data_IF_924951754553
#
_entry.id   IF_924951754553
#
_cell.length_a   1.000
_cell.length_b   1.000
_cell.length_c   1.000
_cell.angle_alpha   90.00
_cell.angle_beta   90.00
_cell.angle_gamma   90.00
#
_symmetry.space_group_name_H-M   'P 1'
#
loop_
_entity.id
_entity.type
_entity.pdbx_description
1 polymer ?
#
# COMPACT_ATOMS: atom_id res chain seq x y z
N UNK A 1 -0.49 14.55 -29.78
CA UNK A 1 0.63 14.76 -29.93
C UNK A 1 1.56 14.12 -29.35
N UNK A 2 2.37 13.46 -29.98
CA UNK A 2 3.59 12.80 -29.39
C UNK A 2 4.73 13.01 -29.49
N UNK A 3 5.71 13.27 -27.59
CA UNK A 3 6.42 13.96 -27.91
C UNK A 3 8.10 12.58 -27.24
N UNK A 4 9.00 13.33 -27.62
CA UNK A 4 10.03 12.20 -27.26
C UNK A 4 10.72 13.35 -26.57
N UNK A 5 11.60 12.69 -25.65
CA UNK A 5 12.54 13.25 -24.88
C UNK A 5 13.93 12.62 -25.43
N UNK A 6 14.88 13.44 -25.99
CA UNK A 6 16.00 12.96 -26.37
C UNK A 6 17.00 13.64 -25.47
N UNK A 7 17.58 13.25 -24.62
CA UNK A 7 18.54 13.83 -23.20
C UNK A 7 20.29 13.07 -24.12
N UNK A 8 20.55 14.60 -25.36
CA UNK A 8 21.79 13.98 -25.42
C UNK A 8 23.25 14.73 -24.47
N UNK A 9 24.35 13.16 -24.34
CA UNK A 9 25.23 14.30 -23.14
C UNK A 9 26.02 14.43 -24.36
N UNK A 10 26.22 15.82 -24.31
CA UNK A 10 27.99 16.32 -24.72
C UNK A 10 28.57 17.80 -24.51
N UNK A 11 29.03 18.11 -23.63
CA UNK A 11 29.34 19.42 -23.32
C UNK A 11 29.63 20.22 -23.99
N UNK A 12 28.26 21.11 -24.05
CA UNK A 12 28.30 22.38 -24.74
C UNK A 12 27.89 23.87 -23.75
N UNK A 13 28.53 24.66 -23.38
CA UNK A 13 27.74 25.55 -22.09
C UNK A 13 26.54 26.53 -22.68
N UNK A 14 26.04 26.45 -23.91
CA UNK A 14 24.60 27.23 -23.94
C UNK A 14 23.61 25.73 -24.56
N UNK A 15 24.07 24.57 -24.26
CA UNK A 15 22.90 24.03 -24.51
C UNK A 15 22.01 23.89 -23.78
N UNK A 16 20.63 24.81 -24.13
CA UNK A 16 19.41 24.75 -23.46
C UNK A 16 19.01 23.73 -23.96
N UNK A 17 17.97 22.40 -23.32
CA UNK A 17 17.40 21.18 -23.61
C UNK A 17 16.35 21.94 -24.86
N UNK A 18 16.50 20.93 -25.82
CA UNK A 18 15.91 20.96 -27.39
C UNK A 18 14.72 19.74 -27.51
N UNK A 19 13.77 20.05 -27.64
CA UNK A 19 12.70 18.76 -27.90
C UNK A 19 12.86 18.63 -29.44
N UNK A 20 12.16 17.30 -29.81
CA UNK A 20 12.02 17.28 -31.50
C UNK A 20 10.18 17.30 -31.10
N UNK A 21 9.51 18.02 -31.96
CA UNK A 21 8.56 18.27 -32.06
C UNK A 21 7.72 18.31 -33.79
N UNK A 22 6.92 17.26 -34.00
CA UNK A 22 6.43 17.03 -35.21
C UNK A 22 5.39 17.97 -35.37
N UNK A 23 5.60 18.59 -36.17
CA UNK A 23 4.23 19.64 -37.19
C UNK A 23 3.42 18.76 -38.02
N UNK A 24 2.14 19.64 -38.07
CA UNK A 24 0.97 18.87 -38.77
C UNK A 24 1.47 18.74 -40.08
N UNK A 25 2.34 19.05 -40.70
CA UNK A 25 3.04 19.16 -42.33
C UNK A 25 4.06 17.71 -42.20
N UNK A 26 4.30 16.84 -41.30
CA UNK A 26 4.72 16.19 -40.73
C UNK A 26 6.48 16.05 -40.30
N UNK A 27 7.19 17.26 -40.66
CA UNK A 27 8.11 17.62 -40.39
C UNK A 27 8.36 17.44 -38.99
N UNK A 28 9.80 16.89 -38.80
CA UNK A 28 10.01 17.64 -37.17
C UNK A 28 11.65 18.68 -37.14
N UNK A 29 10.66 19.30 -35.84
CA UNK A 29 11.68 20.91 -35.93
C UNK A 29 11.80 20.44 -34.48
N UNK A 30 13.56 20.35 -34.21
CA UNK A 30 14.20 20.74 -32.79
C UNK A 30 13.50 22.16 -32.03
N UNK A 31 13.15 22.40 -30.75
CA UNK A 31 12.66 23.51 -30.30
C UNK A 31 13.42 23.61 -28.82
N UNK A 32 13.78 24.66 -28.31
CA UNK A 32 14.19 24.90 -27.18
C UNK A 32 12.48 24.99 -26.12
N UNK A 33 12.43 24.38 -24.85
CA UNK A 33 11.53 23.98 -24.23
C UNK A 33 10.86 25.57 -23.85
N UNK A 34 11.23 26.84 -23.61
CA UNK A 34 10.82 27.86 -23.82
C UNK A 34 10.04 28.19 -24.93
N UNK A 35 10.67 28.23 -25.90
CA UNK A 35 10.09 28.43 -27.59
C UNK A 35 8.90 27.53 -27.45
N UNK A 36 8.54 26.30 -27.26
CA UNK A 36 7.73 25.28 -27.17
C UNK A 36 6.62 25.56 -26.13
N UNK A 37 6.48 26.28 -25.07
CA UNK A 37 5.97 26.32 -24.34
C UNK A 37 4.76 27.87 -24.49
N UNK A 38 5.71 28.81 -25.11
CA UNK A 38 5.57 30.00 -26.09
C UNK A 38 4.75 29.81 -27.12
N UNK A 39 4.62 28.52 -27.70
CA UNK A 39 3.79 27.92 -28.81
C UNK A 39 2.37 26.78 -28.20
N UNK A 40 2.62 26.21 -26.78
CA UNK A 40 1.07 25.57 -25.95
C UNK A 40 0.44 27.04 -25.68
N UNK A 41 0.50 28.22 -25.47
CA UNK A 41 0.12 29.44 -24.53
C UNK A 41 -0.51 30.12 -26.05
N UNK A 42 -0.01 30.29 -27.12
CA UNK A 42 -0.33 31.24 -28.55
C UNK A 42 -1.67 30.02 -28.76
N UNK A 43 -1.21 29.06 -29.41
CA UNK A 43 -2.54 27.73 -29.79
C UNK A 43 -3.58 27.70 -28.56
N UNK A 44 -3.43 27.72 -27.37
CA UNK A 44 -4.58 27.79 -26.41
C UNK A 44 -5.47 28.53 -26.75
N UNK A 45 -5.11 29.88 -26.95
CA UNK A 45 -5.90 31.36 -27.16
C UNK A 45 -7.01 31.51 -28.35
N UNK A 46 -6.78 30.40 -29.52
CA UNK A 46 -7.34 30.82 -30.73
C UNK A 46 -8.63 29.76 -31.56
N UNK A 47 -8.66 29.06 -30.03
CA UNK A 47 -10.00 28.16 -30.09
C UNK A 47 -10.81 28.61 -29.27
N UNK A 48 -10.68 29.91 -28.51
CA UNK A 48 -11.60 30.84 -27.78
C UNK A 48 -12.01 32.35 -28.61
N UNK A 49 -12.51 32.11 -29.49
CA UNK A 49 -12.91 33.85 -29.74
C UNK A 49 -13.98 34.08 -28.59
N UNK A 50 -13.95 35.32 -28.78
CA UNK A 50 -14.43 36.04 -27.56
C UNK A 50 -14.68 36.04 -25.83
N UNK A 51 -13.08 36.74 -25.82
CA UNK A 51 -13.63 37.91 -24.49
C UNK A 51 -12.66 38.45 -23.88
N UNK A 52 -12.30 39.63 -24.48
CA UNK A 52 -10.88 40.43 -24.28
C UNK A 52 -11.30 41.49 -23.86
N UNK A 53 -11.50 41.57 -22.64
CA UNK A 53 -11.67 42.75 -21.52
C UNK A 53 -11.46 42.42 -19.98
N UNK A 54 -11.15 41.25 -19.63
CA UNK A 54 -10.84 40.85 -18.48
C UNK A 54 -9.86 40.43 -18.26
N UNK A 55 -8.49 40.69 -18.36
CA UNK A 55 -7.46 40.64 -18.38
C UNK A 55 -6.57 41.55 -17.54
N UNK A 56 -7.30 42.80 -16.96
CA UNK A 56 -6.48 43.72 -16.16
C UNK A 56 -6.31 43.47 -14.42
N UNK A 57 -7.54 42.65 -14.42
CA UNK A 57 -7.82 42.36 -12.75
C UNK A 57 -7.11 41.11 -11.81
N UNK A 58 -6.95 40.30 -12.79
CA UNK A 58 -6.36 38.85 -12.37
C UNK A 58 -4.82 39.02 -12.01
N UNK A 59 -4.16 40.43 -12.08
CA UNK A 59 -2.97 40.58 -11.95
C UNK A 59 -2.27 40.80 -10.31
N UNK A 60 -3.17 41.62 -9.96
CA UNK A 60 -3.09 41.86 -8.61
C UNK A 60 -3.45 40.54 -7.50
N UNK A 61 -4.19 39.78 -7.78
CA UNK A 61 -4.17 38.75 -6.89
C UNK A 61 -2.99 37.55 -6.87
N UNK A 62 -2.40 37.34 -7.93
CA UNK A 62 -0.98 36.71 -7.98
C UNK A 62 -0.05 36.64 -7.40
N UNK A 63 -0.02 38.74 -7.24
CA UNK A 63 1.14 39.23 -6.11
C UNK A 63 0.91 38.74 -4.77
N UNK A 64 -0.30 39.04 -4.23
CA UNK A 64 -0.69 38.58 -2.60
C UNK A 64 -0.09 37.49 -2.48
N UNK A 65 -1.25 36.04 -3.27
CA UNK A 65 -0.39 34.65 -3.03
C UNK A 65 1.01 34.38 -3.09
N UNK A 66 1.42 35.17 -3.77
CA UNK A 66 3.38 35.40 -3.63
C UNK A 66 3.72 35.68 -2.50
N UNK A 67 3.05 36.76 -1.70
CA UNK A 67 3.93 37.45 -0.70
C UNK A 67 3.52 36.45 0.46
N UNK A 68 2.45 35.67 0.86
CA UNK A 68 1.55 34.93 1.60
C UNK A 68 2.71 33.53 1.53
N UNK A 69 3.03 33.19 0.32
CA UNK A 69 3.74 32.29 0.36
C UNK A 69 4.92 31.97 1.02
N UNK A 70 5.53 32.92 0.63
CA UNK A 70 7.38 33.64 1.26
C UNK A 70 7.13 33.83 2.74
N UNK A 71 6.17 34.46 3.08
CA UNK A 71 6.47 34.33 4.28
C UNK A 71 5.93 33.05 5.46
N UNK A 72 5.22 32.29 4.41
CA UNK A 72 4.61 30.97 4.84
C UNK A 72 6.06 30.63 5.17
N UNK A 73 6.63 29.94 4.33
CA UNK A 73 8.38 29.39 4.18
C UNK A 73 9.37 29.82 4.81
N UNK A 74 9.33 31.51 5.09
CA UNK A 74 10.08 32.02 6.22
C UNK A 74 9.72 31.73 7.49
N UNK A 75 8.71 31.87 8.02
CA UNK A 75 8.11 30.74 9.43
C UNK A 75 8.19 29.30 9.63
N UNK A 76 8.50 28.58 8.58
CA UNK A 76 8.20 27.33 8.78
C UNK A 76 10.23 26.89 8.76
N UNK A 77 10.93 28.02 8.22
CA UNK A 77 12.26 27.95 8.39
C UNK A 77 12.71 27.81 9.88
N UNK A 78 11.62 29.38 10.42
CA UNK A 78 12.15 29.66 11.64
C UNK A 78 11.81 28.29 12.87
N UNK A 79 10.65 27.91 12.40
CA UNK A 79 10.40 26.62 13.44
C UNK A 79 11.29 25.44 13.11
N UNK A 80 11.96 25.26 11.79
CA UNK A 80 13.19 24.11 12.06
C UNK A 80 14.30 24.71 12.73
N UNK A 81 14.96 25.64 12.44
CA UNK A 81 15.98 26.53 13.30
C UNK A 81 15.86 26.04 14.69
N UNK A 82 14.39 26.49 15.53
CA UNK A 82 14.12 26.24 17.07
C UNK A 82 14.08 24.82 17.17
N UNK A 83 13.54 23.71 16.59
CA UNK A 83 13.72 22.50 16.50
C UNK A 83 15.30 21.79 16.69
N UNK A 84 16.13 22.61 15.92
CA UNK A 84 17.55 21.98 15.93
C UNK A 84 18.20 22.61 17.09
N UNK A 85 18.35 23.60 17.53
CA UNK A 85 18.69 24.61 18.76
C UNK A 85 17.84 23.42 19.78
N UNK A 86 16.85 23.52 19.91
CA UNK A 86 16.23 22.76 21.44
C UNK A 86 16.71 21.58 21.14
N UNK A 87 16.94 20.52 19.96
CA UNK A 87 18.00 19.08 19.77
C UNK A 87 19.08 19.39 20.48
N UNK A 88 20.29 20.84 20.00
CA UNK A 88 21.20 20.76 20.67
C UNK A 88 21.56 21.03 22.01
N UNK A 89 20.26 21.48 22.50
CA UNK A 89 20.46 21.77 23.97
C UNK A 89 20.22 20.95 24.61
N UNK A 90 19.10 19.84 24.31
CA UNK A 90 18.95 18.32 25.04
C UNK A 90 20.00 17.89 25.18
N UNK A 91 21.08 17.29 24.32
CA UNK A 91 21.83 16.74 23.70
C UNK A 91 23.20 17.15 24.72
N UNK A 92 23.88 18.67 24.94
CA UNK A 92 24.27 19.09 25.78
C UNK A 92 23.99 18.89 27.46
N UNK A 93 22.62 19.46 27.64
CA UNK A 93 22.28 18.75 29.47
C UNK A 93 22.48 17.33 29.81
N UNK A 94 22.46 16.37 28.64
CA UNK A 94 22.66 14.98 28.34
C UNK A 94 23.93 14.61 28.71
N UNK A 95 25.05 15.37 28.05
CA UNK A 95 26.54 15.48 28.44
C UNK A 95 26.90 15.68 29.70
N UNK A 96 26.56 17.03 30.16
CA UNK A 96 26.84 17.55 31.29
C UNK A 96 25.99 17.02 32.65
N UNK A 97 24.98 15.46 32.04
CA UNK A 97 24.92 14.42 33.50
C UNK A 97 26.05 13.12 33.67
N UNK A 98 26.25 12.81 32.40
CA UNK A 98 27.03 11.81 32.35
C UNK A 98 28.28 11.96 32.99
N UNK A 99 28.88 13.07 33.34
CA UNK A 99 30.40 13.48 33.72
C UNK A 99 29.97 13.73 35.62
N UNK A 100 28.95 13.42 36.01
CA UNK A 100 28.84 13.68 37.08
C UNK A 100 29.04 12.13 37.86
N UNK A 101 28.47 11.06 37.67
CA UNK A 101 28.70 9.38 37.68
C UNK A 101 29.77 9.08 38.02
N UNK A 102 31.19 9.83 37.42
CA UNK A 102 31.93 8.97 37.87
C UNK A 102 33.19 9.24 39.04
N UNK A 103 32.35 10.04 39.47
CA UNK A 103 33.47 10.94 40.47
C UNK A 103 33.51 9.57 41.72
N UNK A 104 32.36 8.89 42.16
CA UNK A 104 31.97 8.62 43.42
C UNK A 104 32.09 7.39 43.06
N UNK A 105 33.27 6.57 42.98
CA UNK A 105 33.91 5.26 43.45
C UNK A 105 34.92 5.43 44.89
N UNK A 106 34.05 5.38 46.16
CA UNK A 106 34.48 5.76 47.39
C UNK A 106 33.80 4.72 47.87
N UNK A 107 33.21 3.52 48.66
CA UNK A 107 33.38 2.58 49.29
C UNK A 107 32.60 1.42 48.75
N UNK A 108 33.20 0.33 48.35
CA UNK A 108 32.90 -0.50 48.64
C UNK A 108 32.92 -1.71 50.11
N UNK A 109 31.68 -1.88 50.31
CA UNK A 109 31.30 -2.57 51.45
C UNK A 109 30.07 -1.52 51.93
N UNK A 110 28.81 -2.43 51.58
CA UNK A 110 27.36 -2.75 52.42
C UNK A 110 26.00 -2.65 51.81
N UNK A 111 26.10 -2.91 50.61
CA UNK A 111 24.45 -2.76 49.94
C UNK A 111 23.95 -4.64 48.84
N UNK A 112 24.67 -5.46 49.48
CA UNK A 112 24.19 -6.92 48.95
C UNK A 112 23.19 -7.31 50.20
N UNK A 113 22.84 -6.80 50.84
CA UNK A 113 21.86 -7.69 51.54
C UNK A 113 20.02 -7.20 51.33
N UNK A 114 20.24 -6.52 51.28
CA UNK A 114 18.54 -5.86 51.00
C UNK A 114 17.60 -6.29 49.80
N UNK A 115 18.70 -6.59 48.60
CA UNK A 115 17.89 -7.10 47.41
C UNK A 115 17.80 -8.18 47.34
N UNK A 116 18.31 -9.42 48.16
CA UNK A 116 18.16 -10.39 47.89
C UNK A 116 17.08 -11.27 48.45
N UNK A 117 16.59 -10.57 49.34
CA UNK A 117 14.52 -10.51 49.75
C UNK A 117 13.96 -10.26 48.75
N UNK A 118 13.84 -9.58 48.20
CA UNK A 118 12.46 -8.92 47.16
C UNK A 118 12.50 -10.77 45.91
N UNK A 119 13.68 -10.83 45.55
CA UNK A 119 13.38 -12.04 44.28
C UNK A 119 12.99 -13.08 44.86
N UNK A 120 13.11 -13.23 45.77
CA UNK A 120 12.86 -14.88 46.31
C UNK A 120 10.98 -15.02 46.43
N UNK A 121 10.25 -14.12 47.09
CA UNK A 121 8.80 -14.01 47.07
C UNK A 121 8.08 -14.11 45.19
N UNK A 122 8.45 -13.74 44.64
CA UNK A 122 8.22 -13.70 43.42
C UNK A 122 8.25 -15.49 42.43
N UNK A 123 9.20 -16.21 43.51
CA UNK A 123 8.56 -17.48 42.44
C UNK A 123 8.04 -18.59 42.77
N UNK A 124 6.94 -18.43 43.97
CA UNK A 124 5.71 -19.00 44.07
C UNK A 124 4.35 -19.01 43.49
N UNK A 125 4.53 -18.02 42.50
CA UNK A 125 2.84 -17.69 41.47
C UNK A 125 2.70 -17.82 40.37
N UNK A 126 4.03 -18.34 39.90
CA UNK A 126 3.69 -18.96 38.05
C UNK A 126 3.16 -20.24 37.76
N UNK A 127 2.22 -20.96 37.97
CA UNK A 127 1.59 -22.06 37.33
C UNK A 127 0.99 -21.59 36.06
N UNK A 128 1.50 -21.02 35.20
CA UNK A 128 1.09 -21.01 33.80
C UNK A 128 2.27 -20.99 32.52
N UNK A 129 1.44 -22.19 32.47
CA UNK A 129 3.06 -22.97 31.00
C UNK A 129 3.41 -21.94 29.62
N UNK A 130 4.48 -21.66 29.28
CA UNK A 130 4.74 -21.75 27.59
C UNK A 130 4.86 -20.42 27.41
N UNK A 131 6.13 -19.42 27.68
CA UNK A 131 6.78 -18.42 27.00
C UNK A 131 8.32 -18.38 27.35
N UNK A 132 8.98 -18.24 25.78
CA UNK A 132 10.03 -18.73 25.77
C UNK A 132 11.26 -18.17 26.36
N UNK A 133 12.35 -18.66 26.45
CA UNK A 133 13.15 -18.24 27.35
C UNK A 133 14.16 -17.65 25.81
N UNK A 134 13.92 -16.03 26.06
CA UNK A 134 15.06 -15.70 25.48
C UNK A 134 16.37 -15.23 26.47
N UNK A 135 17.22 -16.53 25.96
CA UNK A 135 18.81 -16.06 26.51
C UNK A 135 19.46 -15.16 26.18
N UNK A 136 20.46 -14.96 27.41
CA UNK A 136 20.89 -13.28 27.66
C UNK A 136 22.20 -13.12 27.41
N UNK A 137 22.36 -13.44 25.83
CA UNK A 137 23.94 -13.22 25.26
C UNK A 137 24.11 -12.70 23.64
N UNK A 138 22.60 -12.05 23.42
CA UNK A 138 23.02 -11.02 22.07
C UNK A 138 22.95 -9.73 21.88
N UNK A 139 24.41 -9.42 22.63
CA UNK A 139 24.76 -7.92 22.87
C UNK A 139 26.22 -8.01 22.60
N UNK A 140 26.27 -8.72 21.21
CA UNK A 140 27.55 -8.75 20.09
C UNK A 140 27.11 -7.83 19.52
N UNK A 141 27.34 -6.18 19.23
CA UNK A 141 27.12 -5.37 17.92
C UNK A 141 27.71 -6.57 16.56
N UNK A 142 26.39 -6.47 15.54
CA UNK A 142 26.98 -7.23 14.60
C UNK A 142 27.37 -6.14 13.56
N UNK A 143 27.76 -4.82 13.91
CA UNK A 143 28.10 -3.47 13.04
C UNK A 143 29.53 -3.53 13.27
N UNK A 144 30.45 -3.72 13.92
CA UNK A 144 31.92 -3.27 14.12
C UNK A 144 32.74 -4.11 13.66
N UNK A 145 32.86 -5.25 13.12
CA UNK A 145 33.95 -6.38 12.72
C UNK A 145 34.27 -6.67 11.10
N UNK A 146 33.27 -6.26 10.06
CA UNK A 146 34.09 -6.62 9.14
C UNK A 146 33.76 -4.98 7.94
N UNK A 147 34.37 -4.07 8.14
CA UNK A 147 35.15 -2.99 7.62
C UNK A 147 36.23 -2.33 7.28
N UNK A 148 36.99 -2.96 7.63
CA UNK A 148 38.86 -3.16 7.53
C UNK A 148 39.44 -4.24 7.30
N UNK A 149 39.02 -4.25 6.15
CA UNK A 149 39.88 -5.83 5.19
C UNK A 149 40.00 -4.66 3.92
N UNK A 150 40.70 -3.86 3.08
CA UNK A 150 41.27 -3.06 2.04
C UNK A 150 42.25 -4.37 1.55
N UNK A 151 41.71 -5.33 0.98
CA UNK A 151 42.48 -6.48 -0.13
C UNK A 151 42.67 -5.44 -1.44
N UNK A 152 44.19 -5.11 -1.58
CA UNK A 152 44.11 -3.97 -3.23
C UNK A 152 43.95 -5.08 -3.89
N UNK A 153 42.84 -5.21 -4.76
CA UNK A 153 42.12 -5.32 -5.70
C UNK A 153 43.35 -5.00 -6.97
N UNK A 154 43.97 -6.11 -7.43
CA UNK A 154 45.13 -5.80 -8.72
C UNK A 154 44.21 -6.14 -9.51
N UNK A 155 43.69 -4.76 -10.45
CA UNK A 155 42.76 -4.82 -11.65
C UNK A 155 44.35 -5.44 -12.55
N UNK A 156 43.45 -6.64 -13.26
CA UNK A 156 43.83 -7.33 -14.62
C UNK A 156 43.31 -6.17 -15.56
N UNK A 157 43.40 -5.73 -16.13
CA UNK A 157 43.32 -4.96 -17.34
C UNK A 157 43.16 -6.10 -18.37
N UNK A 158 42.38 -7.03 -18.81
CA UNK A 158 42.05 -8.05 -19.24
C UNK A 158 41.02 -8.51 -19.21
N UNK A 159 39.94 -8.38 -20.21
CA UNK A 159 38.61 -9.54 -20.92
C UNK A 159 37.36 -9.30 -20.19
N UNK A 160 36.82 -8.38 -21.31
CA UNK A 160 35.13 -7.95 -21.48
C UNK A 160 34.62 -9.14 -21.35
N UNK A 161 33.87 -9.13 -20.74
CA UNK A 161 32.75 -10.65 -20.06
C UNK A 161 31.51 -10.30 -21.05
N UNK A 162 31.07 -9.22 -22.46
CA UNK A 162 30.21 -8.90 -23.43
C UNK A 162 30.23 -10.20 -24.01
N UNK A 163 31.16 -10.51 -24.94
CA UNK A 163 30.70 -11.68 -25.84
C UNK A 163 30.99 -13.03 -25.64
N UNK A 164 29.85 -13.63 -24.37
CA UNK A 164 29.67 -14.96 -24.82
C UNK A 164 27.73 -15.26 -24.78
N UNK A 165 27.15 -14.18 -25.35
CA UNK A 165 26.03 -14.31 -25.94
C UNK A 165 25.79 -16.28 -26.89
N UNK A 166 25.47 -16.91 -25.93
CA UNK A 166 24.72 -18.17 -26.78
C UNK A 166 24.20 -17.94 -27.76
N UNK A 167 24.87 -18.74 -28.98
CA UNK A 167 23.67 -18.37 -30.25
C UNK A 167 22.09 -18.81 -30.08
N UNK A 168 21.60 -17.54 -30.81
CA UNK A 168 20.53 -17.70 -30.59
C UNK A 168 19.82 -18.14 -32.02
N UNK A 169 20.13 -19.32 -32.02
CA UNK A 169 19.70 -20.47 -33.01
C UNK A 169 18.83 -22.08 -32.10
N UNK A 170 18.32 -22.16 -31.22
CA UNK A 170 17.48 -23.15 -30.41
C UNK A 170 16.49 -22.23 -29.82
N UNK A 171 16.06 -21.09 -29.92
CA UNK A 171 15.10 -20.36 -29.86
C UNK A 171 13.59 -20.63 -30.16
N UNK A 172 14.05 -20.68 -31.48
CA UNK A 172 12.55 -21.07 -32.23
C UNK A 172 11.98 -23.16 -32.02
N UNK A 173 11.64 -23.14 -31.17
CA UNK A 173 10.89 -24.43 -30.52
C UNK A 173 9.78 -24.16 -31.85
N UNK A 174 9.94 -25.38 -33.09
CA UNK A 174 8.59 -26.23 -33.81
C UNK A 174 7.47 -26.05 -33.46
N UNK A 175 6.18 -25.31 -33.22
CA UNK A 175 4.71 -25.09 -32.63
C UNK A 175 4.26 -26.15 -33.24
N UNK A 176 4.84 -27.11 -34.35
CA UNK A 176 4.19 -28.20 -35.33
C UNK A 176 4.14 -29.57 -34.39
N UNK A 177 4.85 -29.96 -33.43
CA UNK A 177 4.52 -31.06 -32.75
C UNK A 177 3.69 -31.56 -31.58
N UNK A 178 2.60 -30.44 -31.12
CA UNK A 178 1.52 -30.47 -30.00
C UNK A 178 0.51 -31.56 -30.92
N UNK A 179 0.38 -32.26 -31.57
CA UNK A 179 -1.00 -32.93 -31.43
C UNK A 179 -0.56 -34.98 -31.46
N UNK A 180 -1.59 -35.07 -30.50
CA UNK A 180 -1.54 -36.36 -30.10
C UNK A 180 -0.91 -37.08 -28.72
N UNK A 181 -1.33 -36.70 -27.96
CA UNK A 181 -1.51 -37.62 -26.58
C UNK A 181 -2.68 -37.25 -26.07
N UNK A 182 -3.58 -37.60 -27.03
CA UNK A 182 -5.25 -37.58 -26.00
C UNK A 182 -5.46 -39.73 -26.14
N UNK A 183 -5.16 -39.68 -24.74
CA UNK A 183 -4.64 -41.13 -24.84
C UNK A 183 -4.25 -41.85 -23.33
N UNK A 184 -5.10 -41.53 -22.38
CA UNK A 184 -5.13 -42.51 -21.10
C UNK A 184 -5.94 -42.10 -19.83
N UNK A 185 -6.75 -42.57 -20.04
CA UNK A 185 -8.36 -42.33 -19.18
C UNK A 185 -7.56 -42.99 -17.87
N UNK A 186 -7.82 -42.73 -17.13
CA UNK A 186 -7.41 -43.12 -15.86
C UNK A 186 -8.51 -42.47 -14.58
N UNK A 187 -9.65 -43.26 -14.45
CA UNK A 187 -10.78 -43.11 -13.98
C UNK A 187 -10.17 -42.38 -12.44
N UNK A 188 -10.61 -40.96 -12.72
CA UNK A 188 -10.99 -40.02 -11.53
C UNK A 188 -12.33 -40.06 -10.91
N UNK A 189 -12.78 -40.78 -10.01
CA UNK A 189 -14.09 -41.01 -9.50
C UNK A 189 -14.01 -40.09 -8.59
N UNK A 190 -15.03 -38.63 -8.99
CA UNK A 190 -15.26 -37.86 -8.14
C UNK A 190 -15.94 -38.47 -7.49
N UNK A 191 -16.17 -38.59 -6.07
CA UNK A 191 -17.09 -38.70 -4.93
C UNK A 191 -18.12 -37.63 -4.67
N UNK A 192 -19.43 -37.78 -4.83
CA UNK A 192 -20.53 -36.65 -4.74
C UNK A 192 -20.63 -36.39 -3.43
N UNK A 193 -20.01 -35.80 -2.79
CA UNK A 193 -20.87 -35.17 -1.06
C UNK A 193 -22.14 -35.66 -0.85
N UNK A 194 -22.84 -36.68 -0.30
CA UNK A 194 -23.88 -36.89 -0.27
C UNK A 194 -24.76 -35.63 0.62
N UNK A 195 -25.21 -34.80 0.01
CA UNK A 195 -25.92 -33.55 1.10
C UNK A 195 -27.32 -34.41 1.77
N UNK A 196 -26.92 -35.06 3.17
CA UNK A 196 -28.41 -35.44 3.68
C UNK A 196 -29.46 -34.22 4.23
N UNK A 197 -29.90 -34.43 3.55
CA UNK A 197 -31.42 -32.85 4.23
C UNK A 197 -32.01 -33.18 5.62
N UNK A 198 -31.60 -33.29 6.64
CA UNK A 198 -32.19 -33.51 8.00
C UNK A 198 -32.44 -32.11 8.62
N UNK A 199 -33.71 -31.69 8.20
CA UNK A 199 -34.68 -30.30 8.79
C UNK A 199 -36.02 -30.61 9.06
N UNK A 200 -35.79 -31.09 10.10
CA UNK A 200 -36.83 -31.25 11.45
C UNK A 200 -37.67 -29.63 11.75
N UNK A 201 -38.47 -29.39 10.99
CA UNK A 201 -39.25 -28.48 12.14
C UNK A 201 -40.90 -28.97 12.55
N UNK A 202 -40.60 -29.19 13.61
CA UNK A 202 -41.32 -29.35 14.56
C UNK A 202 -42.36 -28.09 14.31
N UNK A 203 -43.66 -27.95 13.74
CA UNK A 203 -44.37 -26.98 13.91
C UNK A 203 -46.11 -27.57 14.52
N UNK A 204 -46.07 -27.82 15.50
CA UNK A 204 -47.61 -27.82 16.01
C UNK A 204 -48.82 -27.33 15.58
N UNK A 205 -49.36 -27.71 14.43
CA UNK A 205 -51.12 -27.07 14.43
C UNK A 205 -51.99 -27.13 15.36
N UNK A 206 -52.03 -25.92 15.38
CA UNK A 206 -53.45 -25.42 16.59
C UNK A 206 -54.54 -25.13 15.75
N UNK A 207 -55.15 -26.41 15.88
CA UNK A 207 -56.87 -26.36 15.29
C UNK A 207 -57.52 -26.05 16.16
N UNK A 208 -58.19 -24.42 15.67
CA UNK A 208 -59.52 -23.99 15.98
C UNK A 208 -60.65 -23.59 14.93
N UNK A 209 -62.02 -23.98 15.56
CA UNK A 209 -63.04 -24.29 14.98
C UNK A 209 -64.26 -23.29 14.29
N UNK A 210 -64.29 -22.71 13.03
CA UNK A 210 -65.52 -23.12 12.34
C UNK A 210 -66.51 -22.27 13.84
N UNK A 211 -67.29 -21.39 12.62
CA UNK A 211 -68.47 -20.53 12.51
C UNK A 211 -69.12 -20.25 11.57
N UNK A 212 -70.10 -20.60 11.38
CA UNK A 212 -70.70 -20.82 10.10
C UNK A 212 -71.44 -19.56 10.19
N UNK A 213 -70.98 -18.54 9.04
CA UNK A 213 -71.88 -17.40 8.70
C UNK A 213 -72.08 -17.56 6.80
N UNK A 214 -73.25 -17.38 6.36
CA UNK A 214 -73.26 -17.50 5.11
C UNK A 214 -72.27 -16.60 3.98
N UNK A 215 -71.94 -16.55 3.61
CA UNK A 215 -70.88 -15.60 2.68
C UNK A 215 -71.23 -16.34 1.44
N UNK A 216 -71.84 -15.20 0.19
CA UNK A 216 -72.31 -16.50 -1.02
C UNK A 216 -70.72 -16.70 -1.75
N UNK A 217 -70.68 -17.50 -2.36
CA UNK A 217 -69.23 -17.69 -3.00
C UNK A 217 -68.75 -16.35 -3.80
N UNK A 218 -67.79 -15.75 -3.64
CA UNK A 218 -67.37 -14.48 -3.97
C UNK A 218 -66.27 -15.80 -5.09
N UNK A 219 -66.38 -15.30 -6.26
CA UNK A 219 -65.43 -16.44 -7.35
C UNK A 219 -63.83 -16.25 -7.30
N UNK A 220 -63.58 -16.85 -6.46
CA UNK A 220 -62.29 -16.95 -6.35
C UNK A 220 -61.53 -16.57 -7.86
N UNK A 221 -60.36 -15.18 -8.02
CA UNK A 221 -60.04 -15.36 -9.14
C UNK A 221 -59.03 -15.58 -9.79
N UNK A 222 -59.15 -16.93 -10.48
CA UNK A 222 -58.36 -18.03 -11.14
C UNK A 222 -56.93 -16.79 -10.60
N UNK A 223 -56.34 -17.72 -9.73
CA UNK A 223 -54.68 -17.94 -9.41
C UNK A 223 -53.95 -17.63 -11.15
N UNK A 224 -53.59 -16.99 -11.54
CA UNK A 224 -53.21 -16.58 -12.66
C UNK A 224 -51.51 -16.88 -12.29
N UNK A 225 -50.90 -18.32 -13.27
CA UNK A 225 -49.72 -18.89 -12.70
C UNK A 225 -48.53 -17.26 -12.60
N UNK A 226 -47.78 -17.77 -11.55
CA UNK A 226 -47.12 -16.27 -11.88
C UNK A 226 -45.81 -16.57 -13.30
N UNK A 227 -46.08 -15.20 -13.92
CA UNK A 227 -45.02 -14.89 -15.27
C UNK A 227 -43.72 -14.74 -14.62
N UNK A 228 -43.59 -15.91 -15.14
CA UNK A 228 -41.85 -16.32 -15.21
C UNK A 228 -41.22 -15.37 -16.25
N UNK A 229 -40.62 -14.00 -15.17
CA UNK A 229 -39.68 -13.00 -15.61
C UNK A 229 -38.48 -13.88 -15.76
N UNK A 230 -37.82 -13.99 -17.09
CA UNK A 230 -36.55 -14.01 -17.47
C UNK A 230 -35.69 -13.49 -17.03
N UNK A 231 -35.06 -13.62 -15.64
CA UNK A 231 -34.02 -13.11 -15.24
C UNK A 231 -32.83 -12.77 -16.19
N UNK A 232 -32.65 -11.62 -16.58
CA UNK A 232 -31.77 -11.23 -17.73
C UNK A 232 -30.25 -11.16 -16.63
N UNK A 233 -29.43 -12.50 -16.57
CA UNK A 233 -27.88 -11.87 -14.98
C UNK A 233 -27.55 -10.65 -15.63
N UNK A 234 -27.30 -10.16 -14.57
CA UNK A 234 -26.71 -8.78 -14.91
C UNK A 234 -25.33 -8.85 -15.56
N UNK A 235 -25.06 -7.99 -16.53
CA UNK A 235 -23.90 -8.04 -17.10
C UNK A 235 -22.67 -7.14 -16.48
N UNK A 236 -22.25 -8.65 -15.85
CA UNK A 236 -20.69 -8.56 -14.93
C UNK A 236 -19.57 -8.87 -16.43
N UNK A 237 -19.38 -7.67 -17.01
CA UNK A 237 -18.28 -7.74 -18.11
C UNK A 237 -16.80 -8.21 -16.62
N UNK A 238 -16.95 -9.11 -16.94
CA UNK A 238 -15.32 -9.46 -16.59
C UNK A 238 -14.11 -9.23 -17.12
N UNK A 239 -14.08 -8.05 -16.47
CA UNK A 239 -12.63 -7.08 -16.90
C UNK A 239 -11.45 -8.59 -16.36
N UNK A 240 -10.44 -8.47 -17.43
CA UNK A 240 -9.46 -9.30 -16.52
C UNK A 240 -8.40 -7.74 -15.84
N UNK A 241 -8.70 -7.63 -14.88
CA UNK A 241 -7.74 -6.80 -14.11
C UNK A 241 -5.92 -7.18 -14.36
N UNK A 242 -5.13 -6.44 -14.47
CA UNK A 242 -4.00 -6.10 -14.19
C UNK A 242 -3.28 -5.87 -12.69
N UNK A 243 -2.29 -6.62 -12.79
CA UNK A 243 -1.78 -6.59 -11.40
C UNK A 243 -1.66 -5.63 -10.96
N UNK A 244 -1.28 -4.36 -11.71
CA UNK A 244 -1.86 -3.02 -10.71
C UNK A 244 -3.17 -2.60 -10.37
N UNK A 245 -3.49 -2.84 -11.48
CA UNK A 245 -5.10 -2.37 -11.04
C UNK A 245 -6.03 -3.33 -10.50
N UNK A 246 -5.44 -4.59 -10.05
CA UNK A 246 -5.96 -5.23 -8.43
C UNK A 246 -5.46 -4.27 -7.26
N UNK A 247 -4.21 -4.21 -7.42
CA UNK A 247 -3.77 -3.30 -5.85
C UNK A 247 -4.63 -2.18 -5.61
N UNK A 248 -5.21 -1.20 -6.60
CA UNK A 248 -5.78 -0.11 -6.68
C UNK A 248 -7.12 -0.29 -6.50
N UNK A 249 -7.82 -1.72 -6.79
CA UNK A 249 -8.93 -2.04 -6.53
C UNK A 249 -9.17 -2.69 -5.24
N UNK A 250 -8.02 -2.83 -4.12
CA UNK A 250 -7.96 -3.79 -3.10
C UNK A 250 -8.79 -3.18 -2.69
N UNK A 251 -10.42 -4.64 -2.01
CA UNK A 251 -11.13 -3.98 -0.67
C UNK A 251 -10.67 -4.74 0.78
N UNK A 252 -11.48 -4.34 1.55
CA UNK A 252 -11.22 -5.13 2.97
C UNK A 252 -11.55 -6.43 3.15
N UNK A 253 -12.76 -6.63 1.69
CA UNK A 253 -13.21 -8.05 1.43
C UNK A 253 -12.42 -8.67 1.13
N UNK A 254 -11.50 -8.09 -0.20
CA UNK A 254 -10.42 -8.79 -0.71
C UNK A 254 -9.17 -9.24 0.35
N UNK A 255 -8.89 -8.35 0.93
CA UNK A 255 -8.32 -8.89 2.00
C UNK A 255 -8.35 -9.46 3.03
N UNK A 256 -9.53 -9.69 3.29
CA UNK A 256 -10.13 -11.09 4.73
C UNK A 256 -10.25 -12.48 3.80
N UNK A 257 -10.45 -12.09 2.29
CA UNK A 257 -10.53 -13.32 1.86
C UNK A 257 -9.04 -14.01 1.28
N UNK A 258 -7.92 -13.44 1.41
CA UNK A 258 -6.62 -14.14 1.15
C UNK A 258 -5.98 -14.81 2.45
N UNK A 259 -6.56 -14.74 3.74
CA UNK A 259 -6.05 -15.19 4.86
C UNK A 259 -7.53 -15.61 5.95
N UNK A 260 -6.74 -16.62 6.78
CA UNK A 260 -7.80 -16.79 8.06
C UNK A 260 -7.29 -15.43 8.61
N UNK A 261 -6.06 -15.16 9.14
CA UNK A 261 -6.16 -13.85 10.10
C UNK A 261 -5.34 -12.86 9.29
N UNK A 262 -5.63 -11.61 9.76
CA UNK A 262 -4.82 -10.62 9.17
C UNK A 262 -3.14 -10.59 9.15
N UNK A 263 -2.78 -11.41 9.76
CA UNK A 263 -1.37 -11.85 9.42
C UNK A 263 -1.01 -12.34 8.32
N UNK A 264 -1.77 -13.63 8.32
CA UNK A 264 -1.92 -14.63 6.63
C UNK A 264 -2.08 -13.52 5.65
N UNK A 265 -3.18 -12.80 5.54
CA UNK A 265 -3.52 -11.56 4.79
C UNK A 265 -2.43 -10.32 4.44
N UNK A 266 -1.59 -10.26 5.54
CA UNK A 266 -0.79 -9.25 5.02
C UNK A 266 0.69 -9.82 4.81
N UNK A 267 0.82 -11.00 4.73
CA UNK A 267 1.83 -11.70 4.32
C UNK A 267 1.73 -12.00 2.99
N UNK A 268 0.28 -12.72 2.59
CA UNK A 268 -0.18 -12.99 0.97
C UNK A 268 -0.16 -11.63 0.01
N UNK A 269 -0.47 -10.56 0.66
CA UNK A 269 -0.18 -9.11 -0.22
C UNK A 269 1.63 -8.86 -0.25
N UNK A 270 2.80 -9.09 0.84
CA UNK A 270 3.85 -8.07 1.02
C UNK A 270 4.00 -9.54 -0.51
N UNK A 271 3.81 -10.62 -0.70
CA UNK A 271 4.69 -11.39 -1.35
C UNK A 271 4.09 -11.14 -2.89
N UNK A 272 2.46 -11.17 -2.72
CA UNK A 272 2.36 -10.08 -4.26
C UNK A 272 3.23 -8.70 -4.60
N UNK A 273 3.28 -8.18 -3.58
CA UNK A 273 4.35 -7.17 -4.10
C UNK A 273 5.77 -7.25 -4.40
N UNK A 274 6.71 -8.35 -3.65
CA UNK A 274 8.17 -9.28 -4.08
C UNK A 274 7.84 -9.77 -5.29
N UNK A 275 6.94 -9.96 -5.93
CA UNK A 275 6.40 -11.07 -7.08
C UNK A 275 6.47 -9.77 -7.90
N UNK A 276 5.74 -8.02 -7.70
CA UNK A 276 5.84 -7.64 -8.44
C UNK A 276 7.03 -6.87 -9.21
N UNK A 277 7.82 -6.82 -7.80
CA UNK A 277 9.04 -6.42 -7.89
C UNK A 277 10.28 -7.16 -8.62
N UNK A 278 10.00 -8.76 -8.49
CA UNK A 278 11.22 -9.18 -9.24
C UNK A 278 10.65 -9.64 -10.67
N UNK A 279 8.99 -8.96 -11.14
CA UNK A 279 8.98 -9.29 -12.75
C UNK A 279 9.39 -7.62 -12.88
N UNK A 280 8.99 -6.29 -12.77
CA UNK A 280 9.28 -4.80 -12.77
C UNK A 280 9.51 -4.05 -11.47
N UNK A 281 10.56 -3.66 -11.54
CA UNK A 281 10.62 -2.82 -10.49
C UNK A 281 9.75 -1.11 -10.74
N UNK A 282 9.44 -0.94 -12.59
CA UNK A 282 8.86 0.13 -12.05
C UNK A 282 7.03 -0.52 -12.39
N UNK A 283 6.85 -1.35 -12.20
CA UNK A 283 5.20 -2.36 -11.86
C UNK A 283 5.30 -2.20 -10.58
N UNK A 284 6.43 -2.53 -9.73
CA UNK A 284 6.52 -2.06 -8.14
C UNK A 284 5.77 -1.17 -7.57
N UNK A 285 6.96 -0.04 -8.54
CA UNK A 285 6.56 1.77 -8.15
C UNK A 285 4.99 2.03 -8.31
N UNK A 286 4.50 1.71 -9.73
CA UNK A 286 3.37 1.99 -9.68
C UNK A 286 2.14 0.67 -8.75
N UNK A 287 2.18 -0.13 -8.43
CA UNK A 287 1.74 -1.08 -7.49
C UNK A 287 0.99 -0.65 -6.17
N UNK A 288 2.65 -0.05 -5.38
CA UNK A 288 2.85 0.92 -4.34
C UNK A 288 2.07 2.17 -4.68
N UNK A 289 1.92 2.83 -5.64
CA UNK A 289 1.15 4.20 -5.62
C UNK A 289 -0.42 3.80 -6.41
N UNK A 290 -0.86 2.42 -6.44
CA UNK A 290 -1.91 1.88 -7.13
C UNK A 290 -2.81 1.62 -4.92
N UNK A 291 -1.67 1.15 -4.58
CA UNK A 291 -2.14 0.46 -2.55
C UNK A 291 -2.44 1.64 -2.33
N UNK A 292 -1.70 2.45 -2.63
CA UNK A 292 -1.98 4.14 -1.09
C UNK A 292 -3.09 4.40 -2.24
N UNK A 293 -3.78 4.59 -3.55
CA UNK A 293 -4.91 4.71 -3.72
C UNK A 293 -6.15 4.06 -3.45
N UNK A 294 -5.78 2.46 -2.84
CA UNK A 294 -6.91 1.83 -3.06
C UNK A 294 -8.10 2.05 -1.98
N UNK A 295 -8.85 1.65 -1.88
CA UNK A 295 -9.87 1.41 -0.84
C UNK A 295 -9.99 1.41 0.56
N UNK A 296 -9.09 -0.13 0.69
CA UNK A 296 -8.37 -0.40 1.94
C UNK A 296 -7.72 0.76 2.74
N UNK A 297 -6.54 1.16 2.16
CA UNK A 297 -6.00 2.24 2.27
C UNK A 297 -6.21 3.36 2.76
N UNK A 298 -7.41 3.80 2.25
CA UNK A 298 -8.30 4.82 2.61
C UNK A 298 -9.33 4.79 3.50
N UNK A 299 -9.42 3.67 3.68
CA UNK A 299 -10.20 3.26 5.05
C UNK A 299 -9.21 3.56 6.37
N UNK A 300 -8.05 2.99 6.26
CA UNK A 300 -6.67 3.11 7.07
C UNK A 300 -6.73 4.93 7.39
N UNK A 301 -6.28 5.37 6.56
CA UNK A 301 -5.73 6.65 6.48
C UNK A 301 -7.23 7.95 7.30
N UNK A 302 -8.35 7.57 7.00
CA UNK A 302 -9.29 8.22 7.61
C UNK A 302 -9.69 7.50 8.96
N UNK A 303 -9.21 6.26 9.53
CA UNK A 303 -9.58 5.69 11.21
C UNK A 303 -8.16 6.72 11.72
N UNK A 304 -6.98 6.38 11.28
CA UNK A 304 -6.27 7.69 11.88
C UNK A 304 -6.43 8.88 12.14
N UNK A 305 -7.15 9.76 10.66
CA UNK A 305 -7.30 11.24 10.72
C UNK A 305 -8.55 11.57 11.76
N UNK A 306 -9.48 10.22 12.00
CA UNK A 306 -10.55 10.41 12.97
C UNK A 306 -10.11 10.59 14.82
N UNK A 307 -8.75 9.17 14.69
CA UNK A 307 -8.54 9.37 15.87
C UNK A 307 -7.49 10.37 16.18
N UNK A 308 -6.89 11.10 15.60
CA UNK A 308 -6.22 12.33 15.45
C UNK A 308 -6.99 13.45 15.88
N UNK A 309 -7.95 13.63 15.20
CA UNK A 309 -9.00 15.00 15.15
C UNK A 309 -10.00 14.80 16.46
N UNK A 310 -9.86 13.68 16.87
CA UNK A 310 -10.87 13.67 18.02
C UNK A 310 -10.07 13.52 19.46
N UNK A 311 -8.82 13.11 19.46
CA UNK A 311 -7.66 12.67 20.61
C UNK A 311 -7.75 11.85 21.09
N UNK A 312 -8.64 10.61 20.23
CA UNK A 312 -8.75 9.30 21.52
C UNK A 312 -7.92 7.94 20.61
N UNK A 313 -7.81 6.98 21.21
CA UNK A 313 -7.22 6.04 20.86
C UNK A 313 -7.48 5.53 19.93
N UNK A 314 -6.98 4.45 18.73
CA UNK A 314 -7.77 4.26 17.60
C UNK A 314 -8.16 2.90 17.64
N UNK A 315 -8.11 1.96 18.87
CA UNK A 315 -8.47 0.99 19.62
C UNK A 315 -10.24 1.36 19.96
N UNK A 316 -10.56 2.70 20.57
CA UNK A 316 -11.71 3.54 20.65
C UNK A 316 -12.18 3.91 19.83
N UNK A 317 -11.88 4.49 18.19
CA UNK A 317 -12.25 4.64 17.22
C UNK A 317 -12.95 3.32 16.31
N UNK A 318 -12.23 2.30 16.48
CA UNK A 318 -13.03 1.48 16.02
C UNK A 318 -14.10 0.30 16.48
N UNK A 319 -13.98 0.73 18.20
CA UNK A 319 -14.67 0.05 18.91
C UNK A 319 -15.76 0.23 19.34
N UNK A 320 -16.26 2.11 19.16
CA UNK A 320 -16.97 3.17 19.23
C UNK A 320 -17.83 3.23 17.98
N UNK A 321 -19.34 3.65 18.81
CA UNK A 321 -20.60 4.33 17.81
C UNK A 321 -19.65 5.20 16.79
N UNK A 322 -18.62 5.48 16.38
CA UNK A 322 -17.88 6.47 15.74
C UNK A 322 -17.07 5.70 14.16
N UNK A 323 -17.16 4.29 14.62
CA UNK A 323 -16.83 3.33 13.18
C UNK A 323 -17.92 3.59 12.09
N UNK A 324 -17.53 4.52 11.17
CA UNK A 324 -18.09 4.17 9.99
C UNK A 324 -17.21 3.03 9.08
N UNK A 325 -16.55 2.57 9.39
CA UNK A 325 -15.64 1.66 8.80
C UNK A 325 -15.88 0.27 9.36
N UNK A 326 -15.54 -0.97 8.42
CA UNK A 326 -16.02 -2.26 9.22
C UNK A 326 -14.73 -2.65 9.37
N UNK A 327 -13.47 -1.86 9.33
CA UNK A 327 -12.18 -2.71 9.65
C UNK A 327 -11.74 -2.91 11.21
N UNK A 328 -11.25 -4.15 11.83
CA UNK A 328 -10.92 -4.70 12.73
C UNK A 328 -9.61 -4.17 13.44
N UNK A 329 -9.44 -3.80 14.33
CA UNK A 329 -8.08 -3.33 15.08
C UNK A 329 -6.65 -4.51 14.59
N UNK A 330 -6.81 -5.58 14.13
CA UNK A 330 -5.52 -6.52 13.91
C UNK A 330 -5.17 -6.27 12.40
N UNK A 331 -6.93 -6.01 11.35
CA UNK A 331 -6.97 -5.47 10.31
C UNK A 331 -5.66 -4.67 10.05
N UNK A 332 -6.53 -3.23 10.89
CA UNK A 332 -5.73 -1.68 10.72
C UNK A 332 -4.08 -1.93 11.40
N UNK A 333 -3.73 -2.60 12.06
CA UNK A 333 -2.28 -3.01 12.55
C UNK A 333 -1.58 -3.77 11.70
N UNK A 334 -2.07 -4.71 10.56
CA UNK A 334 -1.45 -5.44 9.53
C UNK A 334 -1.04 -4.30 9.27
N UNK A 335 -2.29 -3.74 8.61
CA UNK A 335 -1.91 -2.87 7.07
C UNK A 335 -1.32 -2.04 7.58
N UNK A 336 -0.88 -1.01 8.52
CA UNK A 336 0.05 -0.62 9.28
C UNK A 336 1.26 -1.38 8.63
N UNK A 337 1.78 -2.18 9.40
CA UNK A 337 3.10 -3.34 9.19
C UNK A 337 3.25 -3.01 8.01
N UNK A 338 2.20 -3.59 6.93
CA UNK A 338 2.68 -3.27 5.45
C UNK A 338 2.62 -2.48 5.15
N UNK A 339 2.46 -1.10 5.30
CA UNK A 339 2.77 0.47 5.35
C UNK A 339 4.09 0.64 5.29
N UNK A 340 4.40 0.58 6.72
CA UNK A 340 5.92 0.64 6.75
C UNK A 340 7.07 -0.55 6.39
N UNK A 341 6.74 -1.44 5.74
CA UNK A 341 7.41 -2.49 4.69
C UNK A 341 7.80 -1.85 3.14
N UNK A 342 7.25 -1.11 3.10
CA UNK A 342 7.05 -0.43 1.64
C UNK A 342 7.38 0.67 1.53
N UNK A 343 8.12 1.04 2.42
CA UNK A 343 8.80 2.59 2.26
C UNK A 343 10.69 2.07 3.30
#
# INVERSE_FOLDING_TARGET
MKVWVILNGENNMNNEPTILVKKANGMSVRMSLDEFKKMKTSSSTQILGASNVVNTVKKEEDKENQLKEEELKRKADEIRQKLRDDIIKIRKESENKSTKVESGYGNKDGVSKSLQNVVENIKDKSTLSGINRWEKDDHKSLLDDEFHQEKPVLVREGEHILARTTPVKDVFVNEAGYKNKIGDNKNFQFDKPKFTKNLDVDRGIIITNNKMSGVIPEMQPLNTKPLLQDVKPPKVEKQSVGPVDEMLNFTLEDFRRLGTNAEDSISKVKEKFEYLQEDSYLMFMEGVEAWYNSPIYKQYQDIISKSLKNRIPVAEVLSGSMADSDMKLDEFKAVLKLSKTLY
#
